data_IF_961730165968
#
_entry.id   IF_961730165968
#
_cell.length_a   1.000
_cell.length_b   1.000
_cell.length_c   1.000
_cell.angle_alpha   90.00
_cell.angle_beta   90.00
_cell.angle_gamma   90.00
#
_symmetry.space_group_name_H-M   'P 1'
#
loop_
_entity.id
_entity.type
_entity.pdbx_description
1 polymer ?
#
# COMPACT_ATOMS: atom_id res chain seq x y z
N UNK A 1 -29.75 -11.05 -10.36
CA UNK A 1 -28.34 -10.30 -11.28
C UNK A 1 -28.04 -9.75 -10.38
N UNK A 2 -27.17 -9.84 -9.46
CA UNK A 2 -26.49 -9.01 -8.68
C UNK A 2 -24.89 -9.42 -9.62
N UNK A 3 -23.93 -8.37 -9.15
CA UNK A 3 -22.54 -8.62 -9.46
C UNK A 3 -21.81 -9.52 -9.33
N UNK A 4 -22.05 -10.29 -8.35
CA UNK A 4 -21.56 -11.76 -8.12
C UNK A 4 -22.16 -13.20 -9.34
N UNK A 5 -23.24 -13.02 -10.08
CA UNK A 5 -23.47 -13.51 -10.92
C UNK A 5 -23.09 -13.57 -12.11
N UNK A 6 -22.50 -12.80 -12.60
CA UNK A 6 -21.16 -12.30 -13.67
C UNK A 6 -19.60 -12.55 -13.57
N UNK A 7 -19.11 -13.26 -12.37
CA UNK A 7 -18.07 -12.88 -12.04
C UNK A 7 -16.98 -14.23 -12.76
N UNK A 8 -17.24 -14.26 -14.06
CA UNK A 8 -16.58 -15.83 -14.90
C UNK A 8 -15.07 -14.41 -15.05
N UNK A 9 -14.87 -13.46 -14.86
CA UNK A 9 -13.38 -12.91 -14.33
C UNK A 9 -12.92 -13.09 -13.36
N UNK A 10 -11.28 -13.06 -13.03
CA UNK A 10 -10.20 -12.81 -11.95
C UNK A 10 -10.65 -12.19 -11.08
N UNK A 11 -10.82 -12.34 -9.68
CA UNK A 11 -11.30 -12.40 -8.65
C UNK A 11 -11.06 -10.47 -8.42
N UNK A 12 -11.75 -9.45 -7.93
CA UNK A 12 -11.66 -8.40 -7.85
C UNK A 12 -10.63 -8.50 -6.59
N UNK A 13 -9.29 -7.80 -7.30
CA UNK A 13 -8.36 -7.51 -6.46
C UNK A 13 -8.19 -6.32 -5.71
N UNK A 14 -8.88 -5.88 -4.26
CA UNK A 14 -9.05 -5.43 -3.79
C UNK A 14 -7.39 -4.76 -3.01
N UNK A 15 -6.60 -3.80 -3.63
CA UNK A 15 -5.86 -2.93 -3.72
C UNK A 15 -5.49 -2.27 -2.45
N UNK A 16 -4.19 -2.57 -1.65
CA UNK A 16 -4.16 -1.62 -0.23
C UNK A 16 -4.49 0.07 -0.70
N UNK A 17 -4.74 0.81 0.53
CA UNK A 17 -4.87 2.01 0.62
C UNK A 17 -3.90 2.54 -0.38
N UNK A 18 -2.19 2.35 -0.20
CA UNK A 18 -0.92 2.49 -0.55
C UNK A 18 -1.22 2.27 -2.11
N UNK A 19 -1.58 1.34 -2.82
CA UNK A 19 -1.74 1.06 -3.60
C UNK A 19 -2.69 2.07 -4.77
N UNK A 20 -3.63 1.86 -4.19
CA UNK A 20 -5.19 2.87 -4.94
C UNK A 20 -5.00 4.13 -4.91
N UNK A 21 -4.38 4.96 -3.67
CA UNK A 21 -4.21 6.45 -3.82
C UNK A 21 -2.65 6.42 -4.73
N UNK A 22 -1.99 5.91 -4.84
CA UNK A 22 -0.93 6.03 -5.67
C UNK A 22 -1.61 5.75 -7.57
N UNK A 23 -2.23 4.88 -7.27
CA UNK A 23 -3.22 5.08 -8.64
C UNK A 23 -4.02 6.38 -8.90
N UNK A 24 -4.44 6.39 -7.87
CA UNK A 24 -5.49 7.72 -8.08
C UNK A 24 -4.96 9.26 -8.36
N UNK A 25 -3.56 9.44 -7.46
CA UNK A 25 -3.07 10.02 -7.83
C UNK A 25 -2.41 10.54 -9.35
N UNK A 26 -1.65 9.31 -9.56
CA UNK A 26 -0.70 8.80 -11.17
C UNK A 26 -2.02 9.22 -11.86
N UNK A 27 -3.30 8.92 -11.88
CA UNK A 27 -4.62 9.56 -12.93
C UNK A 27 -4.37 11.02 -12.86
N UNK A 28 -4.43 11.24 -12.04
CA UNK A 28 -5.19 13.12 -11.49
C UNK A 28 -6.28 13.39 -11.14
N UNK A 29 -6.64 11.68 -10.59
CA UNK A 29 -7.97 11.96 -9.81
C UNK A 29 -7.78 12.91 -8.69
N UNK A 30 -6.68 12.32 -8.06
CA UNK A 30 -6.07 13.26 -6.54
C UNK A 30 -5.22 14.38 -7.37
N UNK A 31 -5.31 15.49 -6.71
CA UNK A 31 -4.25 16.61 -7.13
C UNK A 31 -2.74 16.37 -6.14
N UNK A 32 -1.78 15.86 -7.32
CA UNK A 32 -0.42 15.92 -6.56
C UNK A 32 0.11 17.25 -5.85
N UNK A 33 -0.47 18.55 -6.16
CA UNK A 33 -0.07 19.54 -6.05
C UNK A 33 -0.38 20.05 -4.28
N UNK A 34 -1.11 19.27 -4.11
CA UNK A 34 -1.48 18.83 -2.36
C UNK A 34 -0.43 18.49 -1.65
N UNK A 35 0.11 19.47 -0.71
CA UNK A 35 1.36 18.83 0.47
C UNK A 35 0.40 17.34 0.84
N UNK A 36 1.19 16.86 1.70
CA UNK A 36 0.66 15.45 2.12
C UNK A 36 -0.46 14.58 2.05
N UNK A 37 -1.04 14.75 0.85
CA UNK A 37 -2.71 14.09 0.35
C UNK A 37 -2.70 12.69 0.57
N UNK A 38 -1.27 12.15 -0.38
CA UNK A 38 -0.99 10.86 -0.11
C UNK A 38 -1.35 10.58 1.38
N UNK A 39 -0.10 10.92 2.06
CA UNK A 39 -0.56 10.13 3.79
C UNK A 39 -1.74 10.34 4.51
N UNK A 40 -2.62 11.42 4.43
CA UNK A 40 -3.95 11.53 4.79
C UNK A 40 -5.08 10.69 4.40
N UNK A 41 -4.46 10.80 2.99
CA UNK A 41 -5.37 9.90 2.04
C UNK A 41 -5.26 8.04 2.51
N UNK A 42 -3.69 7.61 2.71
CA UNK A 42 -3.61 6.32 3.08
C UNK A 42 -4.12 6.04 4.59
N UNK A 43 -4.39 6.80 5.36
CA UNK A 43 -4.10 6.90 7.07
C UNK A 43 -6.03 6.92 6.96
N UNK A 44 -6.52 7.59 6.42
CA UNK A 44 -7.73 7.56 6.20
C UNK A 44 -8.75 6.52 5.48
N UNK A 45 -8.15 5.77 4.64
CA UNK A 45 -7.97 4.69 3.91
C UNK A 45 -8.34 3.35 4.29
N UNK A 46 -7.08 3.37 5.42
CA UNK A 46 -6.72 1.88 6.59
C UNK A 46 -7.68 2.24 7.32
N UNK A 47 -8.17 2.89 7.91
CA UNK A 47 -9.19 2.66 8.91
C UNK A 47 -10.49 1.94 8.65
N UNK A 48 -10.90 0.98 9.57
CA UNK A 48 -12.26 0.11 9.84
C UNK A 48 -13.57 1.36 9.58
N UNK A 49 -14.39 1.15 8.60
CA UNK A 49 -15.75 1.81 8.57
C UNK A 49 -16.88 1.02 8.82
N UNK A 50 -18.34 1.47 9.40
CA UNK A 50 -19.58 0.69 9.33
C UNK A 50 -20.24 0.64 8.37
N UNK A 51 -19.56 1.67 7.18
CA UNK A 51 -20.45 2.15 6.18
C UNK A 51 -19.77 2.73 4.84
N UNK A 52 -19.96 2.80 3.85
CA UNK A 52 -19.60 3.49 2.51
C UNK A 52 -20.16 4.88 3.12
N UNK A 53 -21.25 5.26 3.37
CA UNK A 53 -21.46 6.62 3.79
C UNK A 53 -20.58 7.17 4.65
N UNK A 54 -20.70 5.86 6.04
CA UNK A 54 -19.87 6.84 7.12
C UNK A 54 -18.30 6.70 6.45
N UNK A 55 -17.58 5.88 6.00
CA UNK A 55 -16.36 6.38 5.16
C UNK A 55 -16.65 7.44 4.68
N UNK A 56 -17.26 7.55 3.70
CA UNK A 56 -17.78 8.70 2.52
C UNK A 56 -17.35 10.43 3.62
N UNK A 57 -18.10 10.51 4.42
CA UNK A 57 -17.94 11.69 5.54
C UNK A 57 -16.80 11.06 6.22
N UNK A 58 -16.21 10.53 6.85
CA UNK A 58 -15.32 10.31 7.77
C UNK A 58 -13.55 10.88 6.71
N UNK A 59 -13.51 10.68 5.62
CA UNK A 59 -12.84 10.31 5.02
C UNK A 59 -12.78 12.23 4.24
N UNK A 60 -14.20 12.61 3.80
CA UNK A 60 -14.11 14.09 4.01
C UNK A 60 -13.41 15.22 5.01
N UNK A 61 -13.94 14.88 6.26
CA UNK A 61 -14.28 15.80 7.49
C UNK A 61 -12.54 15.53 7.77
N UNK A 62 -12.16 14.17 7.77
CA UNK A 62 -10.40 13.79 8.17
C UNK A 62 -9.69 14.75 7.30
N UNK A 63 -9.75 15.19 6.11
CA UNK A 63 -8.62 16.00 4.90
C UNK A 63 -9.17 17.14 5.23
N UNK A 64 -10.06 18.02 4.95
CA UNK A 64 -10.59 18.97 5.42
C UNK A 64 -10.04 19.60 6.39
N UNK A 65 -10.14 18.91 8.06
CA UNK A 65 -9.57 19.45 9.09
C UNK A 65 -8.12 19.00 8.82
N UNK A 66 -7.29 18.10 8.52
CA UNK A 66 -6.11 18.15 8.12
C UNK A 66 -5.47 19.26 7.29
N UNK A 67 -5.83 20.04 6.27
CA UNK A 67 -5.35 21.37 5.65
C UNK A 67 -6.22 21.94 6.44
N UNK A 68 -7.14 22.35 7.66
CA UNK A 68 -7.47 23.74 8.09
C UNK A 68 -6.50 23.71 9.19
N UNK A 69 -5.89 22.59 9.49
CA UNK A 69 -4.91 22.84 10.84
C UNK A 69 -3.60 22.75 10.27
N UNK A 70 -3.13 22.02 9.70
CA UNK A 70 -1.71 22.08 9.09
C UNK A 70 -1.42 22.91 7.57
N UNK A 71 -2.33 23.14 6.86
CA UNK A 71 -2.25 24.81 6.13
C UNK A 71 -3.10 25.89 6.18
N UNK A 72 -3.30 26.44 7.41
CA UNK A 72 -4.28 27.24 7.76
C UNK A 72 -4.42 28.26 6.47
N UNK A 73 -3.12 28.75 6.00
CA UNK A 73 -2.52 29.76 4.90
C UNK A 73 -3.00 29.11 3.11
N UNK A 74 -3.29 28.20 3.44
CA UNK A 74 -3.59 27.48 2.18
C UNK A 74 -4.32 28.33 0.77
N UNK A 75 -3.71 28.70 -0.12
CA UNK A 75 -4.53 29.55 -0.83
C UNK A 75 -5.87 29.42 -0.99
N UNK A 76 -7.03 30.36 -2.05
CA UNK A 76 -8.13 29.59 -2.37
C UNK A 76 -8.81 28.70 -3.06
N UNK A 77 -7.18 29.20 -4.35
CA UNK A 77 -7.32 28.52 -5.58
C UNK A 77 -7.10 26.89 -4.85
N UNK A 78 -6.16 26.70 -4.13
CA UNK A 78 -5.74 25.19 -3.54
C UNK A 78 -7.27 24.68 -2.48
N UNK A 79 -7.98 25.46 -2.13
CA UNK A 79 -9.48 24.60 -1.37
C UNK A 79 -10.04 24.38 -2.79
N UNK A 80 -10.65 24.47 -3.53
CA UNK A 80 -10.82 23.83 -4.75
C UNK A 80 -10.26 22.47 -5.36
N UNK A 81 -8.85 22.41 -4.81
CA UNK A 81 -8.10 21.44 -4.92
C UNK A 81 -8.15 20.21 -3.94
N UNK A 82 -8.57 20.92 -2.72
CA UNK A 82 -8.57 19.91 -1.52
C UNK A 82 -10.03 19.46 -1.38
N UNK A 83 -11.24 20.16 -2.22
CA UNK A 83 -12.86 19.23 -2.61
C UNK A 83 -12.19 18.38 -4.07
N UNK A 84 -11.38 18.37 -4.76
CA UNK A 84 -10.93 17.48 -5.69
C UNK A 84 -10.20 16.49 -5.21
N UNK A 85 -9.53 16.75 -4.44
CA UNK A 85 -8.52 15.87 -3.84
C UNK A 85 -9.72 14.70 -2.88
N UNK A 86 -10.27 14.83 -1.75
CA UNK A 86 -11.48 14.34 -1.17
C UNK A 86 -12.27 13.67 -1.62
N UNK A 87 -12.59 14.22 -3.22
CA UNK A 87 -13.68 13.68 -4.13
C UNK A 87 -12.90 12.30 -4.22
N UNK A 88 -11.45 12.70 -4.97
CA UNK A 88 -10.57 11.03 -5.50
C UNK A 88 -10.21 10.53 -4.62
N UNK A 89 -10.12 10.48 -3.10
CA UNK A 89 -10.04 9.40 -2.27
C UNK A 89 -11.59 8.77 -2.27
N UNK A 90 -12.09 9.25 -2.05
CA UNK A 90 -13.92 9.09 -1.71
C UNK A 90 -13.90 7.44 -3.06
N UNK A 91 -13.58 8.20 -3.82
CA UNK A 91 -13.57 7.51 -5.29
C UNK A 91 -12.86 6.39 -5.53
N UNK A 92 -11.65 6.66 -4.71
CA UNK A 92 -10.84 5.31 -4.80
C UNK A 92 -11.44 4.32 -3.60
N UNK A 93 -11.25 5.01 -2.16
CA UNK A 93 -12.01 3.98 -1.65
C UNK A 93 -13.34 3.00 -1.87
N UNK A 94 -14.00 3.62 -2.32
CA UNK A 94 -15.29 3.24 -2.71
C UNK A 94 -15.29 1.97 -3.65
N UNK A 95 -13.99 1.71 -4.55
CA UNK A 95 -13.96 0.75 -5.77
C UNK A 95 -13.14 -0.14 -5.08
N UNK A 96 -12.71 -0.15 -3.79
CA UNK A 96 -11.87 -0.80 -3.14
C UNK A 96 -12.02 -1.41 -1.70
N UNK A 97 -12.81 -0.76 -1.02
CA UNK A 97 -13.16 -1.35 0.07
C UNK A 97 -14.84 -1.07 0.37
N UNK A 98 -15.12 -2.01 0.81
CA UNK A 98 -16.67 -2.34 0.52
C UNK A 98 -17.17 -2.63 2.03
N UNK A 99 -17.48 -1.68 3.10
CA UNK A 99 -17.55 -2.00 4.55
C UNK A 99 -18.97 -2.80 4.94
N UNK A 100 -19.98 -2.54 4.28
CA UNK A 100 -21.03 -3.59 4.69
C UNK A 100 -21.16 -4.93 4.02
N UNK A 101 -20.00 -5.04 3.25
CA UNK A 101 -19.78 -6.57 2.78
C UNK A 101 -18.56 -7.51 3.63
N UNK A 102 -17.98 -6.44 4.36
CA UNK A 102 -16.56 -6.82 5.07
C UNK A 102 -15.42 -7.24 4.26
N UNK A 103 -15.74 -6.63 3.00
CA UNK A 103 -14.67 -7.07 1.51
C UNK A 103 -13.78 -5.68 1.46
N UNK A 104 -12.25 -6.11 1.98
CA UNK A 104 -11.01 -5.54 1.47
C UNK A 104 -9.51 -6.29 1.21
N UNK A 105 -8.66 -5.40 1.16
CA UNK A 105 -7.34 -5.83 1.17
C UNK A 105 -6.95 -6.53 2.34
N UNK A 106 -7.40 -6.32 3.58
CA UNK A 106 -6.98 -6.94 4.37
C UNK A 106 -7.86 -8.42 4.60
N UNK A 107 -9.25 -8.24 4.73
CA UNK A 107 -9.88 -9.87 4.67
C UNK A 107 -10.03 -10.21 3.36
N UNK A 108 -9.13 -10.38 2.01
CA UNK A 108 -9.26 -10.91 0.96
C UNK A 108 -7.61 -10.54 0.35
N UNK A 109 -6.31 -11.29 1.13
CA UNK A 109 -5.09 -11.11 0.90
C UNK A 109 -4.66 -11.74 -0.39
N UNK A 110 -4.13 -10.88 -0.88
CA UNK A 110 -3.43 -11.26 -2.38
C UNK A 110 -1.73 -11.47 -1.86
N UNK A 111 -1.77 -13.47 -2.09
CA UNK A 111 -0.54 -14.28 -1.70
C UNK A 111 0.52 -13.83 -2.67
N UNK A 112 0.57 -13.12 -4.00
CA UNK A 112 1.87 -12.72 -4.90
C UNK A 112 2.41 -11.15 -3.67
N UNK A 113 4.11 -11.86 -4.09
CA UNK A 113 4.89 -10.86 -3.39
C UNK A 113 4.50 -11.02 -1.72
N UNK A 114 5.76 -10.24 -0.93
CA UNK A 114 5.92 -10.31 0.52
C UNK A 114 5.59 -8.67 1.26
N UNK A 115 5.56 -7.90 0.06
CA UNK A 115 5.62 -6.28 0.95
C UNK A 115 4.30 -6.19 1.72
N UNK A 116 2.88 -6.32 1.10
CA UNK A 116 1.94 -6.24 1.89
C UNK A 116 0.83 -7.25 2.45
N UNK A 117 1.24 -7.99 1.97
CA UNK A 117 0.55 -9.64 2.70
C UNK A 117 1.64 -10.20 2.68
N UNK A 118 1.65 -11.52 3.89
CA UNK A 118 2.94 -12.50 3.91
C UNK A 118 3.58 -13.42 2.92
N UNK A 119 2.25 -13.86 1.69
CA UNK A 119 2.67 -14.72 0.53
C UNK A 119 3.38 -15.75 1.18
N UNK A 120 4.65 -16.15 0.25
CA UNK A 120 5.64 -17.33 0.35
C UNK A 120 5.82 -17.11 1.73
N UNK A 121 5.96 -16.01 2.47
CA UNK A 121 7.00 -16.35 3.87
C UNK A 121 5.81 -16.86 4.57
N UNK A 122 4.73 -17.11 4.14
CA UNK A 122 3.76 -18.23 5.28
C UNK A 122 4.56 -19.80 6.03
N UNK A 123 5.35 -19.72 4.57
CA UNK A 123 6.40 -21.22 4.99
C UNK A 123 7.89 -20.43 4.94
N UNK A 124 8.36 -19.58 3.62
CA UNK A 124 9.74 -19.28 3.71
C UNK A 124 10.17 -18.01 4.83
N UNK A 125 9.76 -18.65 6.42
CA UNK A 125 10.07 -17.52 7.21
C UNK A 125 11.28 -17.91 8.22
N UNK A 126 11.75 -19.28 7.96
CA UNK A 126 12.58 -19.63 8.75
C UNK A 126 12.52 -20.23 9.90
N UNK A 127 11.38 -20.44 9.93
CA UNK A 127 10.90 -21.31 11.05
C UNK A 127 10.40 -22.52 11.45
N UNK A 128 10.28 -22.58 10.23
CA UNK A 128 9.53 -24.64 9.68
C UNK A 128 11.32 -25.40 9.72
N UNK A 129 11.29 -25.95 10.84
CA UNK A 129 12.23 -27.09 11.11
C UNK A 129 11.84 -28.30 10.97
N UNK A 130 12.70 -29.35 9.72
CA UNK A 130 12.42 -31.11 9.97
C UNK A 130 12.69 -31.52 11.19
N UNK A 131 12.59 -32.17 11.46
CA UNK A 131 13.24 -33.32 12.42
C UNK A 131 14.39 -33.51 12.27
N UNK A 132 15.43 -33.53 10.96
CA UNK A 132 16.36 -33.81 10.70
C UNK A 132 17.20 -32.44 9.81
N UNK A 133 16.94 -31.56 10.97
CA UNK A 133 17.60 -30.24 11.09
C UNK A 133 17.46 -29.41 9.92
N UNK A 134 17.03 -29.37 8.83
CA UNK A 134 16.34 -28.77 7.47
C UNK A 134 15.51 -27.89 7.64
N UNK A 135 16.11 -26.02 7.18
CA UNK A 135 15.06 -25.37 7.71
C UNK A 135 14.29 -24.62 6.30
N UNK A 136 13.33 -24.71 5.80
CA UNK A 136 12.38 -23.90 4.93
C UNK A 136 13.31 -22.11 4.86
N UNK A 137 14.48 -21.90 4.04
CA UNK A 137 14.63 -20.40 4.76
C UNK A 137 14.23 -19.39 4.21
N UNK A 138 14.25 -18.49 4.11
CA UNK A 138 14.21 -16.90 4.24
C UNK A 138 14.67 -15.85 3.38
N UNK A 139 15.71 -16.35 2.67
CA UNK A 139 16.83 -15.57 1.62
C UNK A 139 15.96 -14.98 0.93
N UNK A 140 16.85 -13.58 0.99
CA UNK A 140 15.82 -12.67 -0.49
C UNK A 140 16.59 -13.61 -2.43
N UNK A 141 17.16 -14.08 -1.60
CA UNK A 141 17.55 -14.57 -3.05
C UNK A 141 17.07 -16.40 -3.29
N UNK A 142 16.35 -16.24 -2.78
CA UNK A 142 15.61 -17.72 -2.93
C UNK A 142 14.21 -17.29 -3.98
N UNK A 143 13.97 -15.87 -4.58
CA UNK A 143 13.16 -15.21 -5.01
C UNK A 143 13.60 -14.29 -6.15
N UNK A 144 14.94 -13.54 -5.69
CA UNK A 144 15.24 -12.50 -6.50
C UNK A 144 16.20 -12.32 -6.85
N UNK A 145 16.90 -11.96 -7.91
CA UNK A 145 17.86 -11.65 -8.23
C UNK A 145 17.81 -9.95 -8.40
N UNK A 146 18.63 -9.53 -7.57
CA UNK A 146 18.57 -8.26 -7.40
C UNK A 146 19.41 -7.27 -8.27
N UNK A 147 19.67 -7.11 -9.63
CA UNK A 147 20.19 -6.54 -10.57
C UNK A 147 20.41 -5.26 -10.20
N UNK A 148 19.42 -4.07 -9.79
CA UNK A 148 20.06 -2.93 -9.38
C UNK A 148 18.80 -2.56 -8.47
N UNK A 149 19.21 -1.42 -7.66
CA UNK A 149 18.66 -0.88 -6.81
C UNK A 149 18.83 0.22 -5.99
N UNK A 150 17.81 1.35 -5.16
CA UNK A 150 18.39 2.54 -5.07
C UNK A 150 17.66 3.69 -5.49
N UNK A 151 17.86 4.88 -5.27
CA UNK A 151 17.28 6.15 -5.92
C UNK A 151 17.64 6.95 -7.00
N UNK A 152 17.44 7.21 -8.43
CA UNK A 152 17.80 7.72 -9.53
C UNK A 152 18.57 8.80 -9.37
N UNK A 153 19.65 9.30 -9.66
CA UNK A 153 20.28 10.75 -9.43
C UNK A 153 20.97 10.55 -7.71
N UNK A 154 20.87 9.72 -6.85
CA UNK A 154 21.26 9.46 -5.27
C UNK A 154 22.35 8.46 -5.04
N UNK A 155 21.70 7.22 -5.10
CA UNK A 155 22.54 5.91 -4.72
C UNK A 155 21.97 4.72 -5.24
N UNK A 156 22.11 4.89 -6.77
CA UNK A 156 21.81 3.74 -7.89
C UNK A 156 23.37 3.03 -7.47
N UNK A 157 22.38 1.78 -7.63
CA UNK A 157 23.81 0.37 -7.27
C UNK A 157 23.14 -0.41 -8.45
N UNK A 158 24.08 -1.07 -8.91
CA UNK A 158 23.91 -2.32 -10.54
C UNK A 158 24.92 -3.52 -10.19
N UNK A 159 24.60 -4.70 -10.21
CA UNK A 159 24.91 -5.46 -9.99
C UNK A 159 26.36 -5.76 -11.09
N UNK A 160 27.14 -6.75 -10.39
CA UNK A 160 27.55 -6.74 -12.24
C UNK A 160 27.39 -8.18 -12.93
N UNK A 161 27.62 -8.53 -14.06
CA UNK A 161 27.42 -9.26 -14.72
C UNK A 161 27.04 -11.14 -13.61
N UNK A 162 26.13 -11.61 -13.31
CA UNK A 162 25.82 -13.09 -12.80
C UNK A 162 26.52 -12.88 -11.09
N UNK A 163 26.69 -11.17 -10.67
CA UNK A 163 26.28 -11.29 -9.47
C UNK A 163 24.76 -10.55 -9.18
N UNK A 164 24.46 -10.56 -7.86
CA UNK A 164 23.24 -10.16 -7.41
C UNK A 164 23.35 -9.63 -6.35
N UNK A 165 22.47 -8.36 -6.26
CA UNK A 165 22.98 -7.37 -4.96
C UNK A 165 21.93 -7.60 -3.41
N UNK A 166 22.58 -7.54 -2.48
CA UNK A 166 22.09 -7.65 -1.12
C UNK A 166 20.98 -6.53 -1.33
N UNK A 167 19.70 -6.87 -0.69
CA UNK A 167 19.02 -5.66 -1.03
C UNK A 167 18.76 -4.89 -0.08
N UNK A 168 18.40 -3.48 -0.13
CA UNK A 168 18.48 -2.66 1.26
C UNK A 168 17.36 -1.60 1.04
N UNK A 169 16.59 -1.89 2.16
CA UNK A 169 15.48 -0.87 2.83
C UNK A 169 15.58 0.62 2.11
N UNK A 170 14.65 1.26 1.22
CA UNK A 170 14.64 2.35 1.12
C UNK A 170 14.86 3.86 1.58
N UNK A 171 14.66 3.60 2.27
CA UNK A 171 14.72 4.17 4.05
C UNK A 171 15.45 4.14 5.23
N UNK A 172 16.25 4.41 5.50
CA UNK A 172 17.31 3.91 6.60
C UNK A 172 16.09 3.16 7.98
N UNK A 173 16.23 1.98 8.25
CA UNK A 173 15.58 1.32 9.54
C UNK A 173 17.21 0.70 10.07
N UNK A 174 18.70 0.79 10.33
CA UNK A 174 18.93 0.15 11.22
C UNK A 174 18.65 -1.52 10.78
N UNK A 175 18.55 -1.40 9.63
CA UNK A 175 18.98 -2.93 9.15
C UNK A 175 17.55 -3.83 9.49
N UNK A 176 16.89 -3.35 10.08
CA UNK A 176 15.54 -4.44 10.34
C UNK A 176 15.11 -5.41 9.36
N UNK A 177 14.93 -4.79 8.23
CA UNK A 177 14.87 -5.90 7.25
C UNK A 177 15.42 -7.25 6.61
N UNK A 178 16.05 -7.26 7.60
CA UNK A 178 17.25 -8.72 7.71
C UNK A 178 16.28 -9.79 8.70
N UNK A 179 16.02 -9.28 10.02
CA UNK A 179 15.04 -9.63 10.93
C UNK A 179 13.69 -9.66 10.72
N UNK A 180 13.02 -8.87 10.41
CA UNK A 180 11.41 -8.33 10.58
C UNK A 180 10.72 -8.56 9.30
N UNK A 181 9.94 -9.05 8.93
CA UNK A 181 9.10 -9.05 7.91
C UNK A 181 8.15 -7.46 7.23
N UNK A 182 8.24 -7.21 6.63
CA UNK A 182 8.18 -6.10 5.60
C UNK A 182 6.00 -6.00 5.87
N UNK A 183 5.52 -7.24 6.28
CA UNK A 183 4.23 -6.63 6.81
C UNK A 183 3.87 -6.31 8.29
N UNK A 184 5.33 -6.21 8.75
CA UNK A 184 5.04 -5.64 10.15
C UNK A 184 5.36 -4.23 10.17
N UNK A 185 5.53 -3.53 9.12
CA UNK A 185 5.19 -2.21 9.08
C UNK A 185 4.40 -1.46 7.48
N UNK A 186 3.83 -2.75 7.16
CA UNK A 186 3.72 -2.20 5.45
C UNK A 186 2.33 -2.68 5.35
N UNK A 187 1.72 -3.42 6.17
CA UNK A 187 0.48 -4.09 5.95
C UNK A 187 -0.41 -3.09 6.29
#
# INVERSE_FOLDING_TARGET
MDCIDCHNRPSHLFRTPAQFINAALTAGEIPVALPEIKKIAVQLCSREYPSADVAREKIRVGITQFYQTSYPDLPDRQRVLVEKGITGVQKAFARNVFPAMKASWSAYPDNIGHLYFSGCFRCHNGTHVSNGGKTIRRDCTLCHDINTQGTPGKNMEIARVGESLEFRHPVDIGGAWRETYCTDCHA
#
